data_IF_801779835185
#
_entry.id   IF_801779835185
#
_cell.length_a   1.000
_cell.length_b   1.000
_cell.length_c   1.000
_cell.angle_alpha   90.00
_cell.angle_beta   90.00
_cell.angle_gamma   90.00
#
_symmetry.space_group_name_H-M   'P 1'
#
loop_
_entity.id
_entity.type
_entity.pdbx_description
1 polymer ?
#
# COMPACT_ATOMS: atom_id res chain seq x y z
N UNK A 1 8.48 10.42 6.69
CA UNK A 1 7.40 9.95 6.59
C UNK A 1 6.62 11.29 6.88
N UNK A 2 5.30 11.87 6.12
CA UNK A 2 4.35 12.56 6.59
C UNK A 2 3.87 12.36 8.01
N UNK A 3 3.30 13.01 8.86
CA UNK A 3 2.44 13.41 9.78
C UNK A 3 1.17 12.45 9.55
N UNK A 4 0.87 11.78 10.43
CA UNK A 4 -0.95 10.99 10.03
C UNK A 4 -1.54 11.84 9.66
N UNK A 5 -2.35 11.64 9.01
CA UNK A 5 -3.69 12.32 8.51
C UNK A 5 -4.19 12.53 9.83
N UNK A 6 -5.27 13.10 10.08
CA UNK A 6 -6.78 13.17 10.41
C UNK A 6 -7.26 12.13 10.30
N UNK A 7 -7.97 11.82 10.99
CA UNK A 7 -9.24 10.59 11.32
C UNK A 7 -10.17 10.31 10.18
N UNK A 8 -10.61 11.45 9.37
CA UNK A 8 -11.39 11.79 8.18
C UNK A 8 -10.51 11.36 6.85
N UNK A 9 -9.44 12.37 6.78
CA UNK A 9 -8.94 12.18 5.93
C UNK A 9 -8.14 10.45 5.55
N UNK A 10 -7.68 9.86 6.82
CA UNK A 10 -7.09 8.47 6.72
C UNK A 10 -8.68 7.14 6.42
N UNK A 11 -9.84 7.91 6.64
CA UNK A 11 -10.73 6.85 7.03
C UNK A 11 -11.22 7.06 4.96
N UNK A 12 -10.86 8.28 4.58
CA UNK A 12 -11.37 8.21 3.05
C UNK A 12 -10.54 7.63 1.90
N UNK A 13 -8.82 7.55 2.62
CA UNK A 13 -7.66 7.23 2.14
C UNK A 13 -8.23 5.46 2.09
N UNK A 14 -7.97 5.02 3.13
CA UNK A 14 -8.69 3.70 3.31
C UNK A 14 -10.00 2.84 2.53
N UNK A 15 -10.77 3.64 2.70
CA UNK A 15 -11.73 3.75 1.09
C UNK A 15 -11.37 3.70 0.08
N UNK A 16 -10.57 4.79 -0.45
CA UNK A 16 -9.97 4.93 -1.41
C UNK A 16 -9.45 3.80 -2.48
N UNK A 17 -8.36 3.23 -1.03
CA UNK A 17 -7.57 2.20 -1.61
C UNK A 17 -8.69 0.44 -1.57
N UNK A 18 -9.86 0.86 -1.44
CA UNK A 18 -10.29 -0.43 -1.46
C UNK A 18 -10.96 -1.41 0.26
N UNK A 19 -10.83 -0.61 1.53
CA UNK A 19 -11.15 -1.14 2.36
C UNK A 19 -12.44 -0.21 2.63
N UNK A 20 -13.67 -1.97 2.63
CA UNK A 20 -15.15 -1.09 2.97
C UNK A 20 -15.73 -0.72 4.19
N UNK A 21 -14.97 0.63 4.40
CA UNK A 21 -15.51 1.49 5.35
C UNK A 21 -16.60 2.67 5.12
N UNK A 22 -17.58 3.01 6.26
CA UNK A 22 -18.49 3.75 5.87
C UNK A 22 -18.19 5.49 5.37
N UNK A 23 -17.74 5.71 4.42
CA UNK A 23 -16.79 7.19 4.05
C UNK A 23 -17.05 7.29 2.50
N UNK A 24 -16.52 8.62 1.85
CA UNK A 24 -16.30 8.74 0.85
C UNK A 24 -15.02 8.30 0.26
N UNK A 25 -14.55 7.83 -1.12
CA UNK A 25 -13.15 7.38 -1.28
C UNK A 25 -12.40 8.24 -1.82
N UNK A 26 -11.41 8.45 -1.66
CA UNK A 26 -10.07 9.22 -2.44
C UNK A 26 -9.62 8.32 -3.14
N UNK A 27 -10.02 8.65 -4.41
CA UNK A 27 -9.26 7.50 -5.58
C UNK A 27 -8.15 7.90 -5.92
N UNK A 28 -7.02 8.68 -5.02
CA UNK A 28 -5.66 8.90 -5.15
C UNK A 28 -5.05 8.81 -4.20
N UNK A 29 -5.66 7.91 -3.57
CA UNK A 29 -4.86 7.97 -1.93
C UNK A 29 -3.33 7.39 -2.03
N UNK A 30 -2.64 7.58 -1.36
CA UNK A 30 -1.15 6.53 -1.34
C UNK A 30 -1.31 5.56 -0.71
N UNK A 31 -1.23 4.10 -1.31
CA UNK A 31 -1.58 3.40 -0.98
C UNK A 31 -0.48 2.29 0.51
N UNK A 32 1.07 2.64 0.32
CA UNK A 32 1.77 2.61 1.28
C UNK A 32 1.58 3.25 2.30
N UNK A 33 1.66 4.22 2.64
CA UNK A 33 1.15 5.46 3.69
C UNK A 33 0.50 5.34 3.84
N UNK A 34 -0.70 5.24 3.41
CA UNK A 34 -2.25 4.65 3.96
C UNK A 34 -2.74 3.19 4.50
N UNK A 35 -1.32 2.24 4.00
CA UNK A 35 -1.32 1.18 4.80
C UNK A 35 -0.74 0.87 6.45
N UNK A 36 0.56 1.96 5.99
CA UNK A 36 1.18 2.11 7.44
C UNK A 36 0.69 3.07 8.54
N UNK A 37 -0.02 3.98 8.10
CA UNK A 37 -1.30 4.70 8.98
C UNK A 37 -2.26 4.00 9.33
N UNK A 38 -2.88 2.88 8.79
CA UNK A 38 -3.84 2.04 9.23
C UNK A 38 -2.86 0.80 9.85
N UNK A 39 -1.70 0.71 10.03
CA UNK A 39 -1.16 -0.29 11.04
C UNK A 39 -1.36 0.56 12.34
N UNK A 40 -0.87 1.81 12.32
CA UNK A 40 -0.80 2.58 13.17
C UNK A 40 -1.55 2.62 14.25
N UNK A 41 -3.06 2.84 13.74
CA UNK A 41 -4.29 2.87 14.62
C UNK A 41 -4.49 1.58 14.59
N UNK A 42 -4.42 0.57 14.27
CA UNK A 42 -4.64 -1.19 14.56
C UNK A 42 -4.02 -1.44 15.57
N UNK A 43 -2.79 -0.91 16.17
CA UNK A 43 -1.19 -1.33 16.64
C UNK A 43 -1.11 -0.22 17.60
N UNK A 44 -1.62 0.78 18.06
CA UNK A 44 -1.01 1.92 18.92
C UNK A 44 -2.05 2.41 19.10
N UNK A 45 -3.49 2.19 18.63
CA UNK A 45 -4.82 3.13 19.08
C UNK A 45 -5.81 1.96 19.39
N UNK A 46 -5.20 0.58 19.30
CA UNK A 46 -5.68 -0.47 19.54
C UNK A 46 -7.49 -0.94 18.85
N UNK A 47 -6.97 -0.17 17.54
CA UNK A 47 -8.32 -0.50 16.31
C UNK A 47 -8.63 -2.08 16.07
N UNK A 48 -8.79 -2.84 16.44
CA UNK A 48 -8.45 -3.82 15.94
C UNK A 48 -9.79 -4.44 14.55
N UNK A 49 -10.63 -3.49 14.81
CA UNK A 49 -11.38 -3.40 13.17
C UNK A 49 -10.96 -3.10 12.02
N UNK A 50 -9.75 -1.70 12.24
CA UNK A 50 -9.39 -1.15 11.21
C UNK A 50 -8.13 -2.50 10.94
N UNK A 51 -7.26 -2.81 11.64
CA UNK A 51 -6.47 -3.72 11.69
C UNK A 51 -6.60 -4.95 10.56
N UNK A 52 -8.24 -5.92 11.41
CA UNK A 52 -8.33 -6.76 11.09
C UNK A 52 -8.46 -6.86 9.10
N UNK A 53 -9.26 -5.56 9.31
CA UNK A 53 -9.60 -5.28 7.50
C UNK A 53 -8.17 -4.51 6.50
N UNK A 54 -7.36 -4.11 7.48
CA UNK A 54 -6.16 -4.07 6.70
C UNK A 54 -5.35 -5.37 6.74
N UNK A 55 -5.07 -6.27 7.26
CA UNK A 55 -4.68 -7.55 7.43
C UNK A 55 -5.41 -8.35 6.33
N UNK A 56 -7.24 -8.67 6.01
CA UNK A 56 -7.55 -8.94 5.39
C UNK A 56 -7.39 -8.15 3.68
N UNK A 57 -7.05 -7.10 3.42
CA UNK A 57 -6.56 -6.00 2.68
C UNK A 57 -5.22 -6.68 1.79
N UNK A 58 -4.40 -6.65 2.80
CA UNK A 58 -3.05 -7.18 2.03
C UNK A 58 -2.99 -8.41 2.06
N UNK A 59 -3.74 -9.70 2.79
CA UNK A 59 -3.74 -10.87 2.00
C UNK A 59 -4.26 -11.12 0.26
N UNK A 60 -5.63 -10.45 0.29
CA UNK A 60 -5.86 -10.07 -1.08
C UNK A 60 -4.61 -9.17 -1.97
N UNK A 61 -4.34 -8.00 -1.56
CA UNK A 61 -3.51 -6.96 -2.62
C UNK A 61 -2.21 -7.10 -2.71
N UNK A 62 -1.40 -7.98 -1.75
CA UNK A 62 0.25 -8.21 -1.56
C UNK A 62 0.91 -7.20 -2.87
N UNK A 63 0.45 -8.44 -4.06
CA UNK A 63 0.68 -8.76 -5.23
C UNK A 63 1.16 -6.71 -5.87
N UNK A 64 -0.14 -5.78 -5.43
CA UNK A 64 0.18 -5.08 -6.14
C UNK A 64 0.68 -3.53 -5.17
N UNK A 65 1.22 -3.91 -4.39
CA UNK A 65 2.10 -2.98 -3.31
C UNK A 65 3.77 -2.98 -3.87
N UNK A 66 3.66 -1.83 -3.99
CA UNK A 66 5.21 -1.04 -3.91
C UNK A 66 5.96 -1.50 -2.78
N UNK A 67 6.93 -2.21 -2.47
CA UNK A 67 7.15 -2.86 -1.82
C UNK A 67 8.55 -2.22 -1.35
N UNK A 68 9.37 -1.32 -1.95
CA UNK A 68 10.69 -0.67 -2.03
C UNK A 68 9.84 0.85 -0.70
N UNK A 69 8.53 1.46 -1.60
CA UNK A 69 7.71 1.88 -0.74
C UNK A 69 7.59 2.09 0.32
N UNK A 70 6.85 0.53 0.77
CA UNK A 70 6.40 0.45 1.67
C UNK A 70 7.73 -0.04 3.13
N UNK A 71 8.77 -0.43 2.33
CA UNK A 71 9.78 -0.52 3.43
C UNK A 71 10.23 0.77 3.90
N UNK A 72 10.40 1.23 3.11
CA UNK A 72 10.59 3.15 3.46
C UNK A 72 9.84 3.96 4.33
N UNK A 73 8.46 3.51 4.50
CA UNK A 73 7.31 4.28 5.13
C UNK A 73 7.08 3.17 6.37
N UNK A 74 7.63 2.18 6.46
CA UNK A 74 7.57 1.65 7.46
C UNK A 74 8.76 2.21 8.45
N UNK A 75 10.02 2.02 8.04
CA UNK A 75 11.25 2.17 8.41
C UNK A 75 11.60 3.49 8.89
N UNK A 76 10.39 4.57 8.13
CA UNK A 76 10.98 5.97 8.98
C UNK A 76 9.81 5.72 10.12
N UNK A 77 9.30 4.76 10.30
CA UNK A 77 7.60 5.14 11.33
C UNK A 77 8.54 4.77 12.95
N UNK A 78 7.51 5.62 13.72
CA UNK A 78 7.90 5.67 15.31
C UNK A 78 7.95 4.69 15.93
N UNK A 79 6.61 3.82 15.50
CA UNK A 79 6.66 2.39 16.76
C UNK A 79 7.02 1.44 16.25
N UNK A 80 7.88 1.03 17.20
CA UNK A 80 7.95 -0.96 17.28
C UNK A 80 6.72 -1.44 17.04
N UNK A 81 5.60 -1.20 17.64
CA UNK A 81 4.63 -1.92 17.33
C UNK A 81 4.30 -2.14 15.93
N UNK A 82 4.07 -1.51 15.21
CA UNK A 82 3.88 -0.80 13.43
C UNK A 82 5.02 -1.69 13.12
N UNK A 83 6.31 -1.70 13.66
CA UNK A 83 7.26 -2.64 13.16
C UNK A 83 6.96 -3.99 13.39
N UNK A 84 6.59 -4.37 14.35
CA UNK A 84 6.29 -5.76 14.65
C UNK A 84 5.39 -6.40 13.58
N UNK A 85 3.97 -5.61 13.59
CA UNK A 85 2.91 -5.98 12.77
C UNK A 85 3.68 -6.46 11.13
N UNK A 86 4.35 -5.39 11.01
CA UNK A 86 4.71 -5.41 8.88
C UNK A 86 5.86 -6.73 9.21
N UNK A 87 6.84 -6.70 10.43
CA UNK A 87 8.02 -8.13 10.16
C UNK A 87 6.83 -9.42 10.30
N UNK A 88 5.94 -9.43 10.76
CA UNK A 88 4.90 -10.61 11.22
C UNK A 88 4.34 -10.86 9.51
N UNK A 89 3.78 -9.38 8.57
CA UNK A 89 3.43 -9.45 7.46
C UNK A 89 4.10 -10.25 6.48
N UNK A 90 6.07 -9.78 6.89
CA UNK A 90 6.45 -10.05 5.75
C UNK A 90 6.90 -11.95 6.23
N UNK A 91 6.91 -11.96 7.13
CA UNK A 91 6.78 -13.64 7.32
C UNK A 91 5.98 -14.54 6.88
N UNK A 92 4.46 -14.05 7.08
CA UNK A 92 3.02 -14.48 6.25
C UNK A 92 3.39 -14.81 4.99
N UNK A 93 3.79 -13.73 4.45
CA UNK A 93 3.91 -13.34 2.83
C UNK A 93 5.30 -14.03 2.82
N UNK A 94 6.45 -15.05 3.29
CA UNK A 94 7.68 -15.14 3.36
C UNK A 94 8.05 -15.72 1.72
N UNK A 95 7.28 -15.97 1.04
CA UNK A 95 7.50 -17.05 -0.44
C UNK A 95 7.80 -15.64 -1.06
N UNK A 96 7.60 -14.16 -1.03
CA UNK A 96 7.35 -13.02 -1.93
C UNK A 96 8.75 -12.12 -1.48
N UNK A 97 9.36 -12.48 -1.75
CA UNK A 97 11.19 -12.22 -1.70
C UNK A 97 11.08 -10.22 -1.43
N UNK A 98 9.92 -9.74 -2.12
CA UNK A 98 9.85 -7.85 -1.98
C UNK A 98 10.02 -7.44 -0.69
N UNK A 99 9.26 -8.50 -0.18
CA UNK A 99 8.41 -8.34 1.69
C UNK A 99 10.09 -8.66 2.86
N UNK A 100 10.97 -8.95 2.30
CA UNK A 100 11.98 -10.14 2.87
C UNK A 100 12.50 -8.73 3.73
N UNK A 101 12.79 -7.27 3.46
CA UNK A 101 13.40 -6.37 4.01
C UNK A 101 12.76 -6.17 5.19
N UNK A 102 10.86 -6.20 5.20
CA UNK A 102 10.43 -5.85 6.49
C UNK A 102 10.62 -6.64 7.51
N UNK A 103 10.77 -8.08 7.53
CA UNK A 103 11.20 -8.87 8.13
C UNK A 103 12.28 -8.64 9.28
N UNK A 104 12.88 -7.35 8.66
CA UNK A 104 14.41 -7.16 9.31
C UNK A 104 13.98 -5.74 10.18
N UNK A 105 12.81 -5.68 9.71
CA UNK A 105 12.77 -4.05 10.92
C UNK A 105 12.36 -4.18 12.10
N UNK A 106 11.79 -5.39 12.64
CA UNK A 106 11.66 -5.63 14.05
C UNK A 106 12.92 -6.68 14.88
N UNK A 107 13.56 -6.40 15.36
CA UNK A 107 14.43 -7.55 16.22
C UNK A 107 14.14 -7.39 17.94
N UNK A 108 12.98 -7.17 18.28
CA UNK A 108 12.93 -7.23 19.82
C UNK A 108 11.96 -8.34 20.07
N UNK A 109 11.93 -8.75 21.29
CA UNK A 109 11.12 -9.67 21.86
C UNK A 109 9.33 -9.58 20.91
N UNK A 110 8.92 -10.61 21.07
CA UNK A 110 7.44 -10.69 20.49
C UNK A 110 6.91 -10.07 21.30
N UNK A 111 6.07 -9.01 20.50
CA UNK A 111 4.80 -8.24 20.87
C UNK A 111 3.57 -9.02 20.83
N UNK A 112 2.70 -8.90 22.10
CA UNK A 112 1.10 -9.04 21.99
C UNK A 112 0.49 -8.11 21.21
N UNK A 113 -0.26 -8.97 20.72
CA UNK A 113 -1.15 -7.69 19.57
C UNK A 113 -2.38 -7.13 21.26
N UNK A 114 -2.89 -8.19 22.05
CA UNK A 114 -3.95 -7.52 22.87
C UNK A 114 -2.80 -7.09 24.25
N UNK A 115 -3.86 -5.84 24.85
CA UNK A 115 -3.11 -5.16 25.94
C UNK A 115 -2.92 -6.35 26.96
N UNK A 116 -3.98 -7.47 27.19
CA UNK A 116 -3.77 -8.45 27.74
C UNK A 116 -4.52 -9.49 28.08
N UNK A 117 -4.07 -10.49 28.48
CA UNK A 117 -4.64 -11.98 27.66
C UNK A 117 -4.09 -12.69 26.79
N UNK A 118 -3.22 -11.94 26.28
CA UNK A 118 -2.64 -13.19 25.04
C UNK A 118 -2.40 -14.61 25.19
N UNK A 119 -1.85 -14.91 26.34
CA UNK A 119 -1.14 -16.41 26.81
C UNK A 119 -2.65 -17.03 26.81
N UNK A 120 -3.42 -16.55 27.88
CA UNK A 120 -4.80 -17.64 28.06
C UNK A 120 -5.60 -17.21 26.38
N UNK A 121 -5.39 -16.52 25.48
CA UNK A 121 -5.99 -16.76 24.80
C UNK A 121 -5.66 -18.10 23.38
N UNK A 122 -4.54 -17.58 23.00
CA UNK A 122 -3.51 -18.20 22.52
C UNK A 122 -3.84 -20.20 23.00
N UNK A 123 -3.07 -20.27 24.33
CA UNK A 123 -3.92 -21.47 24.81
C UNK A 123 -5.20 -22.05 24.93
N UNK A 124 -5.75 -21.16 24.61
CA UNK A 124 -7.32 -21.85 24.17
C UNK A 124 -7.65 -21.82 22.93
N UNK A 125 -7.30 -21.27 22.20
CA UNK A 125 -7.75 -20.89 20.52
C UNK A 125 -6.59 -21.38 19.68
N UNK A 126 -5.12 -21.03 20.01
CA UNK A 126 -4.08 -21.13 19.27
C UNK A 126 -3.71 -19.80 18.61
N UNK A 127 -2.82 -19.73 17.86
CA UNK A 127 -2.14 -18.51 17.29
C UNK A 127 -3.01 -18.71 16.04
N UNK A 128 -3.37 -17.46 15.27
CA UNK A 128 -4.05 -16.96 13.91
C UNK A 128 -3.04 -17.11 13.20
N UNK A 129 -2.72 -18.31 12.24
CA UNK A 129 -2.08 -18.94 10.99
C UNK A 129 -1.11 -17.35 10.76
N UNK A 130 -1.59 -16.55 10.50
CA UNK A 130 -1.06 -15.49 9.28
C UNK A 130 0.46 -14.76 10.36
N UNK A 131 -0.41 -15.09 11.71
CA UNK A 131 0.99 -14.33 12.42
C UNK A 131 1.59 -15.34 13.31
N UNK A 132 1.18 -16.90 12.99
CA UNK A 132 1.77 -17.99 13.50
C UNK A 132 3.75 -18.27 14.00
N UNK A 133 4.00 -18.14 15.02
CA UNK A 133 5.82 -18.06 15.08
C UNK A 133 6.11 -16.71 14.59
N UNK A 134 5.95 -15.72 14.45
CA UNK A 134 6.12 -14.11 14.06
C UNK A 134 6.66 -13.41 15.28
N UNK A 135 6.97 -12.45 15.04
CA UNK A 135 7.13 -11.41 16.10
C UNK A 135 5.93 -10.47 16.80
N UNK A 136 4.70 -11.08 15.60
CA UNK A 136 3.10 -10.25 16.57
C UNK A 136 2.38 -11.63 17.10
N UNK A 137 2.56 -11.43 18.19
CA UNK A 137 1.40 -12.74 18.51
C UNK A 137 -0.18 -12.33 18.64
N UNK A 138 -0.71 -13.10 18.04
CA UNK A 138 -2.01 -12.79 17.79
C UNK A 138 -3.43 -14.26 17.87
N UNK A 139 -3.72 -14.01 18.87
CA UNK A 139 -4.72 -15.43 18.93
C UNK A 139 -5.80 -15.58 17.87
N UNK A 140 -6.36 -16.88 17.91
CA UNK A 140 -6.97 -16.84 16.42
C UNK A 140 -8.08 -16.24 16.87
N UNK A 141 -9.23 -15.66 16.02
CA UNK A 141 -9.86 -15.63 15.72
C UNK A 141 -9.97 -13.48 16.31
N UNK A 142 -9.04 -13.34 16.94
CA UNK A 142 -8.60 -12.04 17.14
C UNK A 142 -9.19 -10.93 15.94
N UNK A 143 -8.38 -11.24 15.01
CA UNK A 143 -8.64 -10.08 13.43
C UNK A 143 -9.46 -10.75 12.76
N UNK A 144 -10.82 -10.58 12.44
CA UNK A 144 -11.67 -11.44 11.85
C UNK A 144 -11.21 -11.26 10.06
N UNK A 145 -11.02 -12.24 9.77
CA UNK A 145 -10.65 -12.38 8.17
C UNK A 145 -11.83 -12.97 7.09
N UNK A 146 -12.97 -11.25 6.70
CA UNK A 146 -13.29 -11.70 6.08
C UNK A 146 -13.37 -10.67 4.42
N UNK A 147 -13.67 -11.44 3.15
CA UNK A 147 -13.19 -11.11 2.17
C UNK A 147 -14.44 -9.49 1.92
N UNK A 148 -15.48 -9.73 2.20
CA UNK A 148 -16.45 -8.59 2.09
C UNK A 148 -16.22 -7.59 2.57
N UNK A 149 -14.87 -7.31 3.61
CA UNK A 149 -14.52 -5.94 4.12
C UNK A 149 -13.86 -5.41 3.31
N UNK A 150 -12.86 -6.09 1.87
CA UNK A 150 -12.36 -5.44 1.43
C UNK A 150 -12.70 -5.41 -0.26
N UNK A 151 -12.77 -4.47 -1.56
CA UNK A 151 -13.03 -4.40 -2.55
C UNK A 151 -12.26 -5.65 -3.36
N UNK A 152 -12.67 -6.51 -4.20
CA UNK A 152 -11.22 -7.79 -5.42
C UNK A 152 -11.12 -7.03 -6.09
N UNK A 153 -9.62 -7.25 -6.07
CA UNK A 153 -8.67 -6.38 -7.68
C UNK A 153 -9.60 -5.77 -8.68
N UNK A 154 -10.44 -6.79 -8.86
CA UNK A 154 -11.15 -6.07 -10.33
C UNK A 154 -12.25 -4.77 -10.07
N UNK A 155 -12.78 -4.93 -8.61
CA UNK A 155 -13.39 -3.27 -8.68
C UNK A 155 -12.08 -2.73 -8.38
N UNK A 156 -11.09 -2.53 -7.61
CA UNK A 156 -10.17 -1.67 -7.22
C UNK A 156 -9.52 -0.63 -8.67
N UNK A 157 -9.09 -1.96 -9.58
CA UNK A 157 -8.99 -1.51 -10.82
C UNK A 157 -9.40 0.15 -11.61
N UNK A 158 -10.56 -0.16 -11.47
CA UNK A 158 -12.13 0.55 -11.77
C UNK A 158 -12.04 1.44 -11.44
N UNK A 159 -11.15 1.95 -9.75
CA UNK A 159 -11.58 3.14 -9.19
C UNK A 159 -10.51 3.97 -8.97
N UNK A 160 -9.63 3.52 -8.86
CA UNK A 160 -7.92 3.70 -8.15
C UNK A 160 -6.92 3.99 -8.93
N UNK A 161 -6.57 4.62 -10.04
CA UNK A 161 -5.76 4.54 -11.16
C UNK A 161 -4.13 4.23 -10.78
N UNK A 162 -3.80 4.36 -9.33
CA UNK A 162 -2.40 4.06 -9.59
C UNK A 162 -2.51 2.30 -9.56
N UNK A 163 -3.77 1.98 -8.35
CA UNK A 163 -3.56 0.47 -8.53
C UNK A 163 -3.72 -0.01 -9.55
N UNK A 164 -4.31 0.60 -10.61
CA UNK A 164 -4.69 0.30 -12.13
C UNK A 164 -3.49 0.00 -12.67
N UNK A 165 -2.97 0.83 -12.90
CA UNK A 165 -1.05 1.13 -13.48
C UNK A 165 -0.50 0.16 -13.08
N UNK A 166 -0.53 -0.23 -11.17
CA UNK A 166 0.46 -1.58 -10.78
C UNK A 166 -0.08 -2.56 -11.61
N UNK A 167 -1.11 -2.95 -11.75
CA UNK A 167 -1.37 -3.96 -12.50
C UNK A 167 -1.48 -4.18 -13.50
N UNK A 168 -1.02 -3.32 -14.94
CA UNK A 168 -0.38 -3.07 -15.69
C UNK A 168 1.03 -3.38 -15.80
N UNK A 169 1.43 -2.62 -15.04
CA UNK A 169 3.49 -2.35 -15.42
C UNK A 169 3.97 -3.06 -14.41
N UNK A 170 3.47 -3.64 -13.04
CA UNK A 170 4.12 -4.12 -11.86
C UNK A 170 3.91 -2.74 -10.78
N UNK A 171 3.91 -3.01 -9.60
CA UNK A 171 3.93 -2.52 -8.42
C UNK A 171 5.20 -1.40 -8.72
N UNK A 172 5.66 -1.20 -8.74
CA UNK A 172 7.23 0.01 -9.42
C UNK A 172 6.72 1.59 -9.49
N UNK A 173 8.00 2.24 -9.00
CA UNK A 173 7.85 3.60 -9.31
C UNK A 173 7.81 4.18 -10.97
N UNK A 174 7.40 3.05 -11.36
CA UNK A 174 7.29 3.62 -13.11
C UNK A 174 5.69 3.74 -12.91
N UNK A 175 4.91 3.15 -12.40
CA UNK A 175 3.54 2.38 -12.31
C UNK A 175 3.02 3.66 -11.97
N UNK A 176 3.65 4.59 -11.07
CA UNK A 176 3.21 5.30 -9.67
C UNK A 176 3.59 7.25 -10.95
N UNK A 177 4.58 7.01 -11.28
CA UNK A 177 5.59 8.32 -11.53
C UNK A 177 3.91 8.74 -13.34
N UNK A 178 3.71 7.15 -13.72
CA UNK A 178 3.05 7.00 -15.17
C UNK A 178 1.30 7.82 -14.66
N UNK A 179 1.26 7.70 -13.62
CA UNK A 179 -0.54 7.62 -13.08
C UNK A 179 -0.38 9.07 -12.97
N UNK A 180 0.48 9.35 -11.94
CA UNK A 180 1.19 11.09 -12.59
C UNK A 180 0.75 12.07 -13.46
N UNK A 181 1.51 11.54 -14.34
CA UNK A 181 0.99 11.77 -15.93
C UNK A 181 -0.04 11.85 -16.91
N UNK A 182 -0.72 10.84 -16.44
CA UNK A 182 -2.15 10.35 -17.11
C UNK A 182 -2.89 11.35 -16.48
N UNK A 183 -3.03 11.77 -14.91
CA UNK A 183 -3.69 12.75 -14.39
C UNK A 183 -3.27 14.32 -15.12
N UNK A 184 -2.02 14.79 -14.90
CA UNK A 184 -1.51 15.70 -15.75
C UNK A 184 -0.21 15.48 -16.83
N UNK A 185 -0.50 15.45 -18.04
CA UNK A 185 0.11 15.03 -19.12
C UNK A 185 1.34 15.87 -19.46
N UNK A 186 1.19 17.07 -18.82
CA UNK A 186 2.32 18.53 -19.11
C UNK A 186 3.24 18.91 -18.07
N UNK A 187 2.62 17.60 -17.04
CA UNK A 187 3.54 18.06 -15.70
C UNK A 187 5.04 17.62 -15.97
N UNK A 188 6.44 18.56 -15.11
CA UNK A 188 7.24 18.61 -15.03
C UNK A 188 7.79 17.29 -14.55
N UNK A 189 9.48 16.97 -14.59
CA UNK A 189 10.02 16.28 -14.14
C UNK A 189 10.04 15.94 -12.33
N UNK A 190 10.14 17.13 -12.01
CA UNK A 190 10.61 17.23 -10.41
C UNK A 190 9.13 17.58 -10.01
N UNK A 191 7.65 18.04 -10.86
CA UNK A 191 6.46 17.59 -10.50
C UNK A 191 6.13 16.08 -10.56
N UNK A 192 6.00 15.75 -11.40
CA UNK A 192 5.76 14.07 -11.52
C UNK A 192 6.77 12.94 -10.68
N UNK A 193 7.56 13.02 -10.15
CA UNK A 193 8.67 12.94 -8.74
C UNK A 193 8.00 13.37 -7.70
N UNK A 194 7.93 14.23 -7.27
CA UNK A 194 7.23 15.00 -5.92
C UNK A 194 5.72 14.41 -6.15
N UNK A 195 4.58 13.95 -7.07
CA UNK A 195 2.99 13.45 -7.01
C UNK A 195 3.42 12.06 -6.89
N UNK A 196 4.77 11.14 -7.54
CA UNK A 196 4.74 9.88 -7.09
C UNK A 196 5.52 9.63 -5.77
N UNK A 197 5.90 10.43 -5.27
CA UNK A 197 6.70 10.08 -3.50
C UNK A 197 8.61 9.44 -4.24
N UNK A 198 9.07 9.81 -5.51
CA UNK A 198 10.14 9.10 -5.81
C UNK A 198 11.54 10.15 -6.72
N UNK A 199 12.38 9.58 -6.39
CA UNK A 199 13.93 10.77 -6.89
C UNK A 199 13.43 11.44 -8.32
N UNK A 200 14.46 12.41 -8.58
CA UNK A 200 13.54 13.26 -10.03
C UNK A 200 14.74 12.64 -11.14
N UNK A 201 15.65 11.28 -10.79
CA UNK A 201 16.24 10.66 -11.44
C UNK A 201 15.66 9.16 -11.49
N UNK A 202 14.55 8.93 -11.21
CA UNK A 202 13.42 7.68 -11.59
C UNK A 202 12.46 8.48 -11.88
N UNK A 203 11.56 9.59 -11.86
CA UNK A 203 11.24 9.67 -12.70
C UNK A 203 11.65 10.53 -13.94
N UNK A 204 12.33 10.97 -14.12
CA UNK A 204 12.99 11.17 -15.80
C UNK A 204 12.78 10.39 -16.55
N UNK A 205 13.25 9.12 -16.73
CA UNK A 205 13.19 7.82 -17.77
C UNK A 205 11.45 7.89 -18.18
N UNK A 206 10.83 8.06 -17.05
CA UNK A 206 9.43 7.46 -16.99
C UNK A 206 8.50 8.89 -18.10
N UNK A 207 9.19 10.05 -17.56
CA UNK A 207 8.24 11.39 -18.51
C UNK A 207 8.66 11.33 -19.76
N UNK A 208 10.17 10.74 -19.84
CA UNK A 208 10.38 10.54 -21.50
C UNK A 208 10.35 9.44 -22.22
N UNK A 209 9.76 8.29 -21.61
CA UNK A 209 8.81 7.26 -22.79
C UNK A 209 7.32 8.00 -22.52
N UNK A 210 6.58 8.59 -21.46
CA UNK A 210 5.49 8.98 -21.53
C UNK A 210 5.51 9.65 -22.74
N UNK A 211 6.26 11.32 -22.72
CA UNK A 211 5.84 11.74 -24.25
C UNK A 211 6.47 11.33 -25.27
N UNK A 212 7.39 10.34 -25.63
CA UNK A 212 7.39 9.20 -26.60
C UNK A 212 6.25 9.07 -27.40
N UNK A 213 5.58 8.06 -26.18
CA UNK A 213 4.53 7.55 -26.54
C UNK A 213 3.13 8.36 -26.81
N UNK A 214 3.00 9.79 -26.44
CA UNK A 214 1.69 10.63 -26.52
C UNK A 214 2.28 11.83 -27.80
N UNK A 215 3.66 11.71 -28.18
CA UNK A 215 3.75 12.22 -29.17
C UNK A 215 2.89 12.28 -30.34
N UNK A 216 2.38 13.14 -31.11
CA UNK A 216 1.51 13.10 -32.03
C UNK A 216 2.89 12.26 -33.11
N UNK A 217 2.32 11.72 -33.85
CA UNK A 217 3.36 11.29 -35.60
C UNK A 217 3.37 12.73 -36.21
N UNK A 218 4.72 13.26 -35.79
CA UNK A 218 4.97 13.99 -36.71
C UNK A 218 5.10 13.87 -38.35
N UNK A 219 4.16 13.94 -39.18
CA UNK A 219 4.11 13.56 -40.74
C UNK A 219 2.65 13.41 -41.35
N UNK A 220 2.00 14.05 -40.72
CA UNK A 220 0.30 13.60 -41.29
C UNK A 220 -0.30 14.78 -42.69
N UNK A 221 0.19 15.97 -41.84
CA UNK A 221 -0.11 16.96 -42.98
C UNK A 221 0.64 17.92 -43.79
N UNK A 222 1.42 16.77 -44.44
CA UNK A 222 2.24 17.15 -45.91
C UNK A 222 2.09 16.43 -47.25
N UNK A 223 0.68 15.77 -47.38
CA UNK A 223 0.43 15.44 -48.78
C UNK A 223 -1.11 15.52 -48.89
N UNK A 224 -1.78 17.14 -48.67
CA UNK A 224 -2.78 17.38 -49.39
C UNK A 224 -2.69 18.98 -49.92
N UNK A 225 -1.39 19.03 -50.62
CA UNK A 225 -0.93 20.17 -51.73
C UNK A 225 -0.80 19.46 -52.90
N UNK A 226 -1.70 19.88 -53.46
CA UNK A 226 -1.19 19.02 -54.95
C UNK A 226 -1.65 17.90 -55.35
N UNK A 227 -2.72 17.95 -56.02
CA UNK A 227 -3.59 17.57 -57.57
C UNK A 227 -4.73 18.23 -57.92
#
# INVERSE_FOLDING_TARGET
MSDRPDETTLTRDMVGIGMNFASDANPSAPIEETLVHASAVGMDDHDLRVLAVLTTWVGVHYRHINADRLVRCVSEHGSDRVHAYWAAVARWLSKDRRFARLAKLHAGPPVDLLPVGTDFQIARRGEDERFAGSPLRVPAGTLRDRDADVLTPDVLVRRHAGYRNRVLMGPTWRADVWTALEEQSDASVAEAARRAGCSFATAWQVVQDFRLLHAAPRGADRAAGQI
#
